data_IF_252592224920
#
_entry.id   IF_252592224920
#
_cell.length_a   1.000
_cell.length_b   1.000
_cell.length_c   1.000
_cell.angle_alpha   90.00
_cell.angle_beta   90.00
_cell.angle_gamma   90.00
#
_symmetry.space_group_name_H-M   'P 1'
#
loop_
_entity.id
_entity.type
_entity.pdbx_description
1 polymer ?
#
# COMPACT_ATOMS: atom_id res chain seq x y z
N UNK A 1 -20.18 20.32 2.78
CA UNK A 1 -20.13 19.25 3.97
C UNK A 1 -21.52 19.95 4.48
N UNK A 2 -22.92 19.24 4.51
CA UNK A 2 -24.01 19.47 5.59
C UNK A 2 -23.87 18.84 6.55
N UNK A 3 -24.33 19.72 7.94
CA UNK A 3 -24.73 18.85 9.13
C UNK A 3 -25.98 19.34 9.25
N UNK A 4 -26.93 18.19 9.64
CA UNK A 4 -28.02 18.42 10.01
C UNK A 4 -28.45 18.20 11.99
N UNK A 5 -29.55 18.44 12.50
CA UNK A 5 -29.56 18.38 13.85
C UNK A 5 -30.83 19.20 14.50
N UNK A 6 -31.19 18.87 15.60
CA UNK A 6 -32.37 19.56 16.30
C UNK A 6 -32.28 20.40 17.51
N UNK A 7 -32.26 21.47 17.25
CA UNK A 7 -31.95 22.37 18.85
C UNK A 7 -34.15 22.83 18.86
N UNK A 8 -33.65 22.72 20.43
CA UNK A 8 -35.43 23.31 21.01
C UNK A 8 -36.63 22.69 20.15
N UNK A 9 -36.47 21.26 19.06
CA UNK A 9 -37.20 21.09 18.71
C UNK A 9 -37.68 21.80 17.33
N UNK A 10 -36.47 22.15 16.71
CA UNK A 10 -36.16 23.12 15.27
C UNK A 10 -35.05 22.55 14.94
N UNK A 11 -35.50 22.38 13.54
CA UNK A 11 -34.30 21.41 12.82
C UNK A 11 -33.45 22.74 12.22
N UNK A 12 -32.32 22.59 12.70
CA UNK A 12 -30.72 23.35 12.13
C UNK A 12 -29.87 22.45 11.50
N UNK A 13 -29.48 23.51 10.17
CA UNK A 13 -28.82 23.18 8.83
C UNK A 13 -27.99 24.03 8.99
N UNK A 14 -26.47 23.51 8.68
CA UNK A 14 -25.40 23.88 9.16
C UNK A 14 -24.79 23.57 7.37
N UNK A 15 -24.32 24.15 6.54
CA UNK A 15 -23.72 24.34 5.35
C UNK A 15 -21.97 25.05 5.24
N UNK A 16 -21.66 24.21 5.15
CA UNK A 16 -20.30 24.95 4.66
C UNK A 16 -19.59 24.00 3.39
N UNK A 17 -18.81 25.42 2.65
CA UNK A 17 -18.57 24.56 1.40
C UNK A 17 -17.15 24.83 1.43
N UNK A 18 -16.75 23.48 1.27
CA UNK A 18 -15.04 23.10 1.40
C UNK A 18 -14.55 22.92 -0.57
N UNK A 19 -13.73 24.13 -0.66
CA UNK A 19 -13.38 24.04 -2.08
C UNK A 19 -12.04 23.10 -1.39
N UNK A 20 -11.80 21.76 -2.08
CA UNK A 20 -10.57 21.16 -2.41
C UNK A 20 -10.41 22.15 -3.83
N UNK A 21 -8.58 22.27 -3.66
CA UNK A 21 -8.05 22.84 -4.75
C UNK A 21 -7.76 21.26 -6.06
N UNK A 22 -7.89 21.72 -6.98
CA UNK A 22 -7.06 20.51 -8.15
C UNK A 22 -6.67 19.44 -7.04
N UNK A 23 -6.37 18.52 -7.63
CA UNK A 23 -5.36 17.05 -7.72
C UNK A 23 -4.09 17.59 -7.51
N UNK A 24 -3.09 18.09 -6.32
CA UNK A 24 -1.44 18.44 -6.64
C UNK A 24 -1.52 16.66 -6.28
N UNK A 25 -0.70 16.27 -7.11
CA UNK A 25 0.13 14.95 -7.08
C UNK A 25 1.11 15.01 -6.00
N UNK A 26 1.51 16.70 -5.12
CA UNK A 26 2.10 16.76 -3.70
C UNK A 26 1.62 16.31 -2.72
N UNK A 27 0.85 16.16 -3.09
CA UNK A 27 -0.60 16.36 -1.79
C UNK A 27 -0.61 14.31 -1.57
N UNK A 28 -0.13 13.65 -1.81
CA UNK A 28 0.03 12.33 -1.58
C UNK A 28 0.17 11.66 -0.17
N UNK A 29 1.42 12.63 0.02
CA UNK A 29 1.80 12.58 1.52
C UNK A 29 0.98 12.64 2.66
N UNK A 30 -0.34 13.72 2.16
CA UNK A 30 -1.34 13.81 3.32
C UNK A 30 -2.03 12.82 3.44
N UNK A 31 -2.56 11.87 2.31
CA UNK A 31 -2.99 10.45 2.49
C UNK A 31 -2.30 9.90 3.46
N UNK A 32 -1.36 9.35 2.99
CA UNK A 32 0.08 8.51 3.84
C UNK A 32 -0.53 8.71 5.66
N UNK A 33 -0.03 9.95 5.61
CA UNK A 33 -0.54 11.10 6.77
C UNK A 33 -1.55 10.48 7.76
N UNK A 34 -2.70 11.01 7.27
CA UNK A 34 -3.66 10.72 7.68
C UNK A 34 -4.19 8.98 7.74
N UNK A 35 -3.68 8.31 7.16
CA UNK A 35 -3.72 6.85 7.14
C UNK A 35 -2.83 6.31 8.54
N UNK A 36 -1.77 6.88 8.80
CA UNK A 36 -1.05 6.49 9.34
C UNK A 36 -1.56 6.42 10.42
N UNK A 37 -2.35 7.73 11.17
CA UNK A 37 -2.82 8.35 12.33
C UNK A 37 -4.07 7.76 12.49
N UNK A 38 -5.00 7.64 11.15
CA UNK A 38 -6.16 7.05 11.54
C UNK A 38 -5.69 5.10 11.89
N UNK A 39 -4.72 4.75 11.22
CA UNK A 39 -4.70 3.19 11.24
C UNK A 39 -3.71 3.05 13.41
N UNK A 40 -2.87 4.08 13.59
CA UNK A 40 -2.55 4.04 15.10
C UNK A 40 -3.70 4.50 16.05
N UNK A 41 -5.01 5.18 15.76
CA UNK A 41 -5.77 5.18 16.16
C UNK A 41 -6.95 4.28 16.48
N UNK A 42 -7.50 3.45 15.73
CA UNK A 42 -7.47 2.15 15.70
C UNK A 42 -7.19 0.99 16.49
N UNK A 43 -5.54 0.85 16.19
CA UNK A 43 -4.78 0.04 16.97
C UNK A 43 -5.47 0.11 18.27
N UNK A 44 -4.89 1.22 18.33
CA UNK A 44 -5.34 1.74 20.20
C UNK A 44 -7.14 1.61 20.85
N UNK A 45 -7.46 1.37 20.03
CA UNK A 45 -8.81 1.25 20.32
C UNK A 45 -9.07 -0.24 20.78
N UNK A 46 -8.62 -0.70 19.72
CA UNK A 46 -8.63 -2.24 19.74
C UNK A 46 -7.48 -2.58 20.89
N UNK A 47 -6.83 -2.14 21.42
CA UNK A 47 -6.19 -2.52 22.69
C UNK A 47 -6.58 -2.34 23.84
N UNK A 48 -7.44 -1.04 24.01
CA UNK A 48 -7.83 -0.32 25.09
C UNK A 48 -9.59 -0.80 25.21
N UNK A 49 -9.99 -1.38 24.32
CA UNK A 49 -11.66 -1.59 24.27
C UNK A 49 -11.47 -3.48 23.79
N UNK A 50 -10.54 -3.78 23.29
CA UNK A 50 -11.31 -4.66 22.53
C UNK A 50 -11.67 -4.96 21.33
N UNK A 51 -11.38 -5.66 20.04
CA UNK A 51 -11.72 -5.56 18.63
C UNK A 51 -13.24 -6.40 18.50
N UNK A 52 -13.74 -5.07 17.59
CA UNK A 52 -14.86 -5.30 17.05
C UNK A 52 -14.89 -5.40 15.68
N UNK A 53 -15.37 -6.32 14.89
CA UNK A 53 -15.39 -6.37 13.68
C UNK A 53 -15.42 -5.47 12.60
N UNK A 54 -15.91 -4.13 13.37
CA UNK A 54 -16.21 -2.85 11.98
C UNK A 54 -14.66 -2.61 12.63
N UNK A 55 -14.13 -2.33 13.56
CA UNK A 55 -12.73 -1.57 13.75
C UNK A 55 -11.87 -2.25 13.44
N UNK A 56 -11.42 -3.49 13.08
CA UNK A 56 -10.72 -4.41 13.17
C UNK A 56 -10.90 -4.85 11.23
N UNK A 57 -11.93 -4.77 10.69
CA UNK A 57 -12.02 -4.40 9.34
C UNK A 57 -11.45 -3.17 8.41
N UNK A 58 -11.71 -1.86 9.26
CA UNK A 58 -11.19 -0.60 8.61
C UNK A 58 -9.75 -0.55 8.96
N UNK A 59 -8.73 -1.15 9.99
CA UNK A 59 -7.71 -0.95 10.12
C UNK A 59 -6.92 -2.04 8.88
N UNK A 60 -7.32 -3.32 8.58
CA UNK A 60 -6.98 -4.09 7.45
C UNK A 60 -7.15 -3.02 6.34
N UNK A 61 -8.21 -2.62 6.19
CA UNK A 61 -8.73 -1.83 4.59
C UNK A 61 -7.64 -0.57 4.88
N UNK A 62 -7.16 -0.22 5.76
CA UNK A 62 -6.53 1.20 5.67
C UNK A 62 -4.57 0.55 5.38
N UNK A 63 -4.82 -0.27 6.25
CA UNK A 63 -3.42 -1.11 6.13
C UNK A 63 -2.68 -1.18 4.95
N UNK A 64 -3.52 -2.03 4.06
CA UNK A 64 -3.75 -2.47 2.60
C UNK A 64 -3.49 -2.17 1.73
N UNK A 65 -4.33 -0.93 2.02
CA UNK A 65 -4.15 0.50 1.06
C UNK A 65 -2.84 1.33 0.84
N UNK A 66 -2.85 1.59 2.41
CA UNK A 66 -1.36 2.63 2.21
C UNK A 66 -0.47 1.71 2.62
N UNK A 67 0.06 0.82 2.35
CA UNK A 67 1.47 -0.66 3.28
C UNK A 67 1.56 -0.31 4.31
N UNK A 68 1.04 0.15 5.34
CA UNK A 68 1.16 0.21 6.74
C UNK A 68 1.54 -1.25 7.65
N UNK A 69 2.21 -1.53 8.22
CA UNK A 69 2.35 -2.72 8.81
C UNK A 69 1.49 -2.60 10.18
N UNK A 70 0.66 -3.85 10.26
CA UNK A 70 -0.19 -3.60 11.76
C UNK A 70 -0.25 -5.42 12.12
N UNK A 71 -0.98 -5.49 13.39
CA UNK A 71 -0.92 -7.10 13.91
C UNK A 71 -1.98 -7.65 13.36
N UNK A 72 -2.75 -6.99 12.23
CA UNK A 72 -3.52 -7.69 11.54
C UNK A 72 -3.27 -7.91 9.67
N UNK A 73 -2.06 -7.12 9.22
CA UNK A 73 -1.44 -7.68 7.89
C UNK A 73 -0.12 -8.10 8.26
N UNK A 74 -0.10 -9.30 7.66
CA UNK A 74 0.81 -10.13 7.72
C UNK A 74 1.53 -9.74 6.26
N UNK A 75 2.97 -9.23 6.38
CA UNK A 75 4.00 -9.43 5.09
C UNK A 75 4.65 -10.38 5.27
N UNK A 76 4.57 -11.22 4.33
CA UNK A 76 5.99 -12.21 3.78
C UNK A 76 7.08 -11.64 3.72
N UNK A 77 7.97 -11.43 4.62
CA UNK A 77 9.11 -11.14 4.53
C UNK A 77 9.86 -12.52 4.43
N UNK A 78 9.78 -13.14 3.14
CA UNK A 78 11.22 -13.94 2.88
C UNK A 78 12.70 -13.31 2.79
N UNK A 79 13.27 -13.99 4.09
CA UNK A 79 14.18 -14.03 4.40
C UNK A 79 15.15 -14.93 2.96
N UNK A 80 16.12 -14.82 2.14
CA UNK A 80 16.72 -15.46 1.54
C UNK A 80 17.54 -16.16 1.99
N UNK A 81 16.84 -17.30 1.30
CA UNK A 81 17.21 -18.78 2.58
C UNK A 81 19.17 -18.77 3.29
N UNK A 82 18.75 -18.31 4.38
CA UNK A 82 19.74 -19.07 4.82
C UNK A 82 19.86 -20.01 5.31
N UNK A 83 20.66 -20.85 4.62
CA UNK A 83 21.36 -22.02 4.30
C UNK A 83 21.89 -21.55 5.73
N UNK A 84 21.79 -21.99 6.58
CA UNK A 84 22.48 -22.33 7.47
C UNK A 84 23.75 -23.43 7.76
N UNK A 85 24.63 -23.11 6.82
CA UNK A 85 25.52 -24.04 6.36
C UNK A 85 25.80 -24.58 7.76
N UNK A 86 25.46 -25.81 8.59
CA UNK A 86 26.24 -26.30 9.66
C UNK A 86 27.37 -26.83 9.23
N UNK A 87 28.38 -25.97 8.95
CA UNK A 87 29.81 -25.99 9.29
C UNK A 87 29.78 -26.53 10.98
N UNK A 88 30.47 -27.37 11.26
CA UNK A 88 30.87 -27.47 12.47
C UNK A 88 31.90 -26.43 12.96
N UNK A 89 31.10 -26.05 13.59
CA UNK A 89 31.92 -24.71 14.53
C UNK A 89 31.77 -24.94 15.80
N UNK A 90 33.19 -25.16 16.29
CA UNK A 90 33.67 -25.61 17.70
C UNK A 90 33.55 -24.13 18.46
N UNK A 91 32.35 -23.25 18.22
CA UNK A 91 32.00 -22.23 18.93
C UNK A 91 31.42 -22.57 20.37
N UNK A 92 31.93 -21.80 21.87
CA UNK A 92 31.12 -22.19 22.73
C UNK A 92 29.29 -21.55 22.82
N UNK A 93 29.10 -22.18 23.43
CA UNK A 93 27.38 -21.99 23.32
C UNK A 93 27.18 -20.56 23.80
N UNK A 94 26.80 -19.82 22.79
CA UNK A 94 25.91 -18.80 23.65
C UNK A 94 25.16 -19.00 24.71
N UNK A 95 25.19 -17.96 25.90
CA UNK A 95 24.38 -17.79 26.78
C UNK A 95 22.86 -17.72 26.75
N UNK A 96 22.02 -18.66 27.32
CA UNK A 96 20.92 -18.82 26.66
C UNK A 96 20.17 -17.31 26.86
N UNK A 97 19.06 -16.65 26.12
CA UNK A 97 18.32 -15.66 26.10
C UNK A 97 17.32 -15.78 27.21
N UNK A 98 18.31 -14.43 28.45
CA UNK A 98 17.37 -14.62 29.41
C UNK A 98 16.17 -13.78 28.92
N UNK A 99 15.01 -14.52 29.41
CA UNK A 99 13.64 -13.79 29.09
C UNK A 99 13.84 -12.27 29.13
N UNK A 100 13.70 -11.77 28.33
CA UNK A 100 13.47 -10.07 27.79
C UNK A 100 11.98 -10.09 27.59
N UNK A 101 11.10 -10.54 29.09
CA UNK A 101 9.81 -10.13 29.27
C UNK A 101 9.33 -8.92 28.65
N UNK A 102 8.54 -8.35 27.69
CA UNK A 102 8.42 -7.31 27.60
C UNK A 102 9.17 -6.27 26.49
N UNK A 103 10.16 -6.64 25.89
CA UNK A 103 10.76 -6.32 24.77
C UNK A 103 9.76 -5.93 23.42
N UNK A 104 8.92 -6.82 23.61
CA UNK A 104 7.89 -6.61 22.53
C UNK A 104 6.88 -5.71 22.47
N UNK A 105 6.53 -5.43 24.18
CA UNK A 105 5.15 -4.49 24.16
C UNK A 105 6.03 -3.05 24.06
N UNK A 106 7.42 -2.76 24.77
CA UNK A 106 8.13 -1.64 24.21
C UNK A 106 8.31 -1.52 22.70
N UNK A 107 8.61 -2.55 21.96
CA UNK A 107 8.71 -2.45 20.43
C UNK A 107 7.57 -1.98 20.41
N UNK A 108 6.28 -2.50 20.55
CA UNK A 108 5.04 -2.18 20.18
C UNK A 108 4.64 -0.56 20.25
N UNK A 109 5.09 -0.31 21.75
CA UNK A 109 4.54 1.24 22.23
C UNK A 109 5.36 2.32 21.48
N UNK A 110 6.88 1.75 20.98
CA UNK A 110 7.34 2.62 20.20
C UNK A 110 6.65 2.70 18.61
N UNK A 111 6.25 1.77 18.27
CA UNK A 111 6.03 1.90 16.69
C UNK A 111 4.36 2.41 16.76
N UNK A 112 3.39 2.57 17.67
CA UNK A 112 2.22 3.05 17.85
C UNK A 112 2.80 4.78 18.21
N UNK A 113 3.33 5.22 19.01
CA UNK A 113 4.25 6.55 19.24
C UNK A 113 4.61 6.86 18.07
N UNK A 114 5.55 6.21 17.23
CA UNK A 114 5.48 6.78 15.78
C UNK A 114 4.84 7.12 14.50
N UNK A 115 4.04 6.00 14.59
CA UNK A 115 2.23 6.02 13.93
C UNK A 115 1.50 7.41 14.23
N UNK A 116 1.65 8.04 15.58
CA UNK A 116 0.77 9.04 15.71
C UNK A 116 1.26 10.45 16.12
N UNK A 117 3.07 10.27 16.09
CA UNK A 117 3.95 11.12 16.52
C UNK A 117 4.06 11.84 15.34
N UNK A 118 5.06 11.55 14.37
CA UNK A 118 5.77 11.41 13.50
C UNK A 118 5.32 12.14 12.02
N UNK A 119 5.55 13.24 11.52
CA UNK A 119 6.18 13.57 10.02
C UNK A 119 6.55 12.80 9.30
N UNK A 120 7.45 11.82 9.93
CA UNK A 120 7.96 10.66 8.85
C UNK A 120 7.23 9.65 8.70
N UNK A 121 7.01 8.94 7.88
CA UNK A 121 6.12 7.96 7.56
C UNK A 121 7.13 6.83 7.50
N UNK A 122 8.47 7.29 6.89
CA UNK A 122 9.71 6.11 6.63
C UNK A 122 10.07 4.93 7.77
N UNK A 123 9.40 5.18 8.77
CA UNK A 123 9.67 3.82 10.33
C UNK A 123 8.74 2.93 10.26
N UNK A 124 7.54 3.64 9.51
CA UNK A 124 6.13 3.07 9.67
C UNK A 124 5.06 1.69 8.27
N UNK A 125 5.92 2.44 7.20
CA UNK A 125 5.78 2.04 6.15
C UNK A 125 7.11 1.21 5.62
N UNK A 126 6.32 0.22 4.81
CA UNK A 126 7.73 -0.48 4.41
C UNK A 126 8.55 0.62 3.50
N UNK A 127 9.54 1.33 4.04
CA UNK A 127 10.41 1.84 3.45
C UNK A 127 11.53 0.93 2.27
N UNK A 128 11.44 0.57 1.19
CA UNK A 128 12.78 0.23 0.90
C UNK A 128 13.76 0.76 0.19
N UNK A 129 14.76 1.67 1.10
CA UNK A 129 15.18 2.73 1.52
C UNK A 129 16.51 2.25 2.12
N UNK A 130 16.78 1.07 3.02
CA UNK A 130 17.48 0.25 3.45
C UNK A 130 18.53 0.09 2.62
N UNK A 131 19.90 0.70 2.12
CA UNK A 131 21.10 0.81 2.00
C UNK A 131 21.21 -0.69 0.85
N UNK A 132 21.43 0.64 -0.16
CA UNK A 132 22.05 -0.12 -1.45
C UNK A 132 23.60 -1.09 -1.44
N UNK A 133 23.84 -2.15 -0.95
CA UNK A 133 24.46 -3.15 -1.07
C UNK A 133 24.65 -4.12 -2.57
N UNK A 134 25.45 -3.85 -3.20
CA UNK A 134 25.80 -4.04 -4.77
C UNK A 134 26.86 -5.56 -4.76
N UNK A 135 26.14 -6.58 -4.65
CA UNK A 135 26.98 -7.56 -4.50
C UNK A 135 25.79 -8.97 -4.12
N UNK A 136 25.75 -9.75 -5.36
CA UNK A 136 25.38 -11.08 -4.92
C UNK A 136 23.88 -10.96 -5.24
N UNK A 137 23.50 -12.48 -6.53
CA UNK A 137 22.34 -12.76 -7.09
C UNK A 137 20.68 -12.49 -6.54
N UNK A 138 20.42 -11.13 -6.72
CA UNK A 138 19.11 -11.06 -5.53
C UNK A 138 18.00 -10.57 -6.72
N UNK A 139 16.89 -11.90 -6.51
CA UNK A 139 15.89 -11.28 -7.21
C UNK A 139 14.96 -12.60 -6.35
N UNK A 140 14.00 -11.72 -5.73
CA UNK A 140 12.94 -11.99 -5.23
C UNK A 140 12.01 -10.70 -4.59
N UNK A 141 12.75 -10.30 -3.64
CA UNK A 141 12.31 -8.94 -2.90
C UNK A 141 12.34 -7.51 -2.79
N UNK A 142 11.95 -7.29 -4.12
CA UNK A 142 11.97 -5.71 -4.67
C UNK A 142 10.41 -5.02 -4.19
N UNK A 143 10.45 -4.18 -3.55
CA UNK A 143 9.15 -3.26 -3.12
C UNK A 143 9.59 -2.32 -3.71
N UNK A 144 8.74 -1.59 -4.14
CA UNK A 144 8.78 0.33 -4.65
C UNK A 144 7.37 0.56 -4.20
N UNK A 145 7.36 2.15 -4.07
CA UNK A 145 6.59 3.14 -3.51
C UNK A 145 6.02 4.08 -5.01
N UNK A 146 4.89 4.39 -5.80
CA UNK A 146 4.68 5.24 -6.58
C UNK A 146 3.62 5.26 -6.89
N UNK A 147 3.37 6.66 -7.63
CA UNK A 147 1.79 7.07 -7.24
C UNK A 147 0.83 7.10 -6.19
N UNK A 148 1.41 6.82 -4.81
CA UNK A 148 0.76 6.24 -3.61
C UNK A 148 0.55 4.73 -3.18
N UNK A 149 1.29 4.24 -4.25
CA UNK A 149 0.84 2.45 -3.96
C UNK A 149 1.74 1.98 -3.80
N UNK A 150 2.24 0.73 -3.88
CA UNK A 150 2.85 -0.19 -3.37
C UNK A 150 2.90 -1.18 -4.38
N UNK A 151 3.86 -1.62 -4.91
CA UNK A 151 4.34 -2.77 -5.96
C UNK A 151 5.70 -3.70 -5.39
N UNK A 152 4.92 -4.49 -5.47
CA UNK A 152 6.09 -5.85 -5.68
C UNK A 152 6.59 -6.96 -6.50
N UNK A 153 7.76 -6.98 -7.13
CA UNK A 153 8.22 -7.25 -8.20
C UNK A 153 7.84 -9.19 -7.83
N UNK A 154 7.09 -9.65 -8.76
CA UNK A 154 6.89 -11.21 -9.04
C UNK A 154 6.47 -11.86 -10.42
N UNK A 155 7.25 -12.75 -10.77
CA UNK A 155 7.33 -13.15 -12.45
C UNK A 155 7.48 -11.75 -13.26
N UNK A 156 8.40 -11.14 -13.01
CA UNK A 156 9.12 -10.10 -13.92
C UNK A 156 7.89 -9.46 -14.24
N UNK A 157 6.83 -9.11 -13.44
CA UNK A 157 6.20 -7.70 -13.04
C UNK A 157 5.96 -7.35 -11.80
N UNK A 158 6.19 -5.53 -11.49
CA UNK A 158 5.62 -5.04 -10.93
C UNK A 158 4.49 -5.08 -10.28
N UNK A 159 4.21 -5.28 -9.49
CA UNK A 159 2.16 -6.01 -9.05
C UNK A 159 2.08 -5.14 -7.42
N UNK A 160 1.36 -4.60 -8.25
CA UNK A 160 -0.02 -3.65 -6.87
C UNK A 160 -0.15 -4.73 -6.04
N UNK A 161 0.10 -4.49 -4.45
CA UNK A 161 -0.35 -5.47 -3.72
C UNK A 161 -1.94 -5.22 -3.61
N UNK A 162 -2.30 -4.15 -3.91
CA UNK A 162 -4.32 -4.59 -4.07
C UNK A 162 -4.80 -5.32 -4.98
N UNK A 163 -3.66 -5.87 -5.92
CA UNK A 163 -3.95 -6.88 -6.79
C UNK A 163 -4.73 -8.55 -6.49
N UNK A 164 -5.98 -8.74 -6.71
CA UNK A 164 -6.26 -10.01 -6.24
C UNK A 164 -6.75 -10.59 -7.23
N UNK A 165 -6.91 -12.11 -7.49
CA UNK A 165 -6.32 -13.14 -8.30
C UNK A 165 -8.12 -13.35 -9.07
N UNK A 166 -9.11 -12.76 -8.60
CA UNK A 166 -10.60 -12.49 -8.87
C UNK A 166 -11.05 -11.41 -10.11
N UNK A 167 -9.79 -10.33 -10.25
CA UNK A 167 -10.02 -9.11 -10.58
C UNK A 167 -9.50 -9.64 -12.34
N UNK A 168 -10.44 -9.70 -13.61
CA UNK A 168 -9.59 -9.76 -14.68
C UNK A 168 -8.79 -8.40 -14.78
N UNK A 169 -7.99 -8.81 -15.88
CA UNK A 169 -6.85 -8.44 -16.22
C UNK A 169 -6.29 -7.97 -17.42
N UNK A 170 -6.62 -6.80 -17.76
CA UNK A 170 -6.54 -5.82 -19.07
C UNK A 170 -5.18 -5.43 -19.60
N UNK A 171 -4.32 -6.22 -20.46
CA UNK A 171 -3.56 -5.73 -21.55
C UNK A 171 -3.20 -5.23 -21.88
N UNK A 172 -1.49 -3.77 -22.06
CA UNK A 172 -2.01 -2.71 -22.77
C UNK A 172 -0.54 -2.83 -23.23
N UNK A 173 -0.23 -2.71 -24.30
CA UNK A 173 1.73 -2.61 -24.74
C UNK A 173 1.89 -1.47 -24.51
N UNK A 174 2.97 -1.19 -24.03
CA UNK A 174 3.66 0.13 -23.37
C UNK A 174 4.07 0.82 -24.85
N UNK A 175 3.92 2.17 -25.04
CA UNK A 175 4.08 3.29 -26.33
C UNK A 175 3.61 2.77 -27.32
N UNK A 176 2.00 2.15 -27.17
CA UNK A 176 0.92 2.33 -28.28
C UNK A 176 0.21 2.87 -28.23
N UNK A 177 -0.42 3.41 -29.27
CA UNK A 177 -1.78 4.08 -29.14
C UNK A 177 -2.78 3.94 -27.91
N UNK A 178 -3.10 2.78 -27.77
CA UNK A 178 -3.94 2.17 -26.43
C UNK A 178 -3.27 2.78 -25.34
N UNK A 179 -2.12 2.75 -25.26
CA UNK A 179 -1.44 2.99 -24.01
C UNK A 179 -1.47 4.38 -23.94
N UNK A 180 -1.24 5.44 -24.48
CA UNK A 180 -1.37 6.68 -24.76
C UNK A 180 -2.92 7.02 -24.35
N UNK A 181 -3.77 6.61 -25.22
CA UNK A 181 -4.97 6.88 -24.77
C UNK A 181 -5.51 6.30 -23.10
N UNK A 182 -5.02 5.41 -23.11
CA UNK A 182 -5.22 4.93 -21.36
C UNK A 182 -4.72 5.68 -20.60
N UNK A 183 -3.55 6.73 -20.58
CA UNK A 183 -3.11 7.20 -19.64
C UNK A 183 -3.67 8.77 -19.80
N UNK A 184 -3.82 9.01 -20.64
CA UNK A 184 -5.36 10.61 -20.86
C UNK A 184 -6.20 9.85 -20.04
N UNK A 185 -6.97 9.26 -20.49
CA UNK A 185 -8.02 8.76 -19.48
C UNK A 185 -8.00 8.44 -18.27
N UNK A 186 -6.65 7.54 -17.52
CA UNK A 186 -6.58 7.66 -16.09
C UNK A 186 -5.43 7.76 -15.96
N UNK A 187 -4.61 9.08 -15.65
CA UNK A 187 -4.06 9.94 -15.13
C UNK A 187 -3.21 9.48 -14.20
N UNK A 188 -3.69 8.79 -13.05
CA UNK A 188 -3.56 7.83 -11.67
C UNK A 188 -2.43 6.96 -12.42
N UNK A 189 -2.15 6.18 -13.46
CA UNK A 189 -1.80 4.97 -13.89
C UNK A 189 -0.05 5.60 -14.44
N UNK A 190 0.01 7.39 -14.79
CA UNK A 190 1.33 7.15 -15.10
C UNK A 190 2.36 7.05 -14.57
N UNK A 191 2.72 7.68 -13.47
CA UNK A 191 3.90 7.10 -12.35
C UNK A 191 4.00 5.50 -12.51
N UNK A 192 2.98 4.52 -11.86
CA UNK A 192 3.49 3.17 -12.04
C UNK A 192 3.66 2.88 -13.50
N UNK A 193 3.62 3.42 -14.56
CA UNK A 193 3.33 3.34 -15.96
C UNK A 193 5.11 2.86 -16.18
N UNK A 194 5.75 3.75 -15.44
CA UNK A 194 7.52 4.05 -15.79
C UNK A 194 8.10 2.75 -14.95
N UNK A 195 7.59 1.99 -14.55
CA UNK A 195 7.86 0.83 -13.78
C UNK A 195 8.12 -0.64 -14.67
N UNK A 196 9.82 -0.79 -15.13
CA UNK A 196 9.70 -1.77 -16.42
C UNK A 196 9.99 -2.96 -15.42
N UNK A 197 10.11 -4.00 -16.05
CA UNK A 197 9.39 -4.35 -17.57
C UNK A 197 8.03 -4.63 -17.77
N UNK A 198 7.38 -4.70 -16.96
CA UNK A 198 5.92 -4.84 -16.96
C UNK A 198 5.25 -4.17 -15.25
N UNK A 199 4.46 -3.94 -15.46
CA UNK A 199 3.54 -3.45 -14.43
C UNK A 199 1.87 -3.97 -14.35
N UNK A 200 1.90 -4.24 -13.06
CA UNK A 200 0.33 -4.65 -12.77
C UNK A 200 -0.17 -3.76 -11.68
N UNK A 201 -1.57 -2.79 -12.23
CA UNK A 201 -2.03 -1.95 -10.92
C UNK A 201 -3.28 -2.32 -11.03
N UNK A 202 -3.66 -2.36 -9.86
CA UNK A 202 -4.97 -2.97 -9.36
C UNK A 202 -6.07 -1.59 -9.27
N UNK A 203 -7.31 -1.58 -10.07
CA UNK A 203 -8.71 -1.04 -10.05
C UNK A 203 -9.62 -1.55 -9.12
N UNK A 204 -10.79 -1.35 -9.31
CA UNK A 204 -12.10 -1.68 -8.40
C UNK A 204 -12.89 -3.33 -8.55
N UNK A 205 -12.84 -3.21 -10.08
CA UNK A 205 -13.38 -4.17 -10.88
C UNK A 205 -12.71 -5.10 -12.05
N UNK A 206 -11.42 -4.34 -12.77
CA UNK A 206 -10.48 -4.71 -13.11
C UNK A 206 -8.97 -4.47 -12.80
N UNK A 207 -7.83 -5.23 -13.06
CA UNK A 207 -6.63 -4.67 -13.00
C UNK A 207 -6.17 -4.47 -14.59
N UNK A 208 -5.00 -3.45 -14.51
CA UNK A 208 -4.42 -3.01 -16.13
C UNK A 208 -2.61 -3.68 -16.00
N UNK A 209 -2.53 -4.78 -16.55
CA UNK A 209 -1.29 -5.00 -16.72
C UNK A 209 -0.49 -4.45 -18.01
N UNK A 210 0.29 -3.48 -17.71
CA UNK A 210 1.22 -2.70 -18.80
C UNK A 210 2.04 -3.73 -19.27
N UNK A 211 2.28 -4.15 -20.63
CA UNK A 211 3.50 -5.54 -20.82
C UNK A 211 3.53 -5.99 -22.48
N UNK A 212 4.94 -6.18 -22.68
CA UNK A 212 4.85 -6.21 -24.32
C UNK A 212 3.65 -7.12 -24.33
N UNK A 213 3.27 -7.33 -25.75
CA UNK A 213 2.41 -8.09 -26.25
C UNK A 213 0.96 -7.66 -25.81
N UNK A 214 0.35 -6.74 -24.51
CA UNK A 214 -0.77 -6.00 -25.35
C UNK A 214 -2.00 -5.47 -25.99
N UNK A 215 -2.73 -4.60 -26.10
CA UNK A 215 -3.37 -4.02 -27.00
C UNK A 215 -2.78 -3.17 -27.25
N UNK A 216 -2.63 -3.03 -28.44
CA UNK A 216 -1.59 -1.24 -28.96
C UNK A 216 -3.11 -0.44 -29.75
N UNK A 217 -4.61 -1.12 -29.86
CA UNK A 217 -5.11 0.10 -30.29
C UNK A 217 -6.53 -0.34 -29.28
N UNK A 218 -7.71 0.28 -29.38
CA UNK A 218 -9.04 0.43 -28.27
C UNK A 218 -10.02 0.35 -29.44
N UNK A 219 -11.12 -0.34 -29.27
CA UNK A 219 -12.37 -0.81 -30.52
C UNK A 219 -13.35 0.65 -29.73
N UNK A 220 -14.47 1.13 -30.39
CA UNK A 220 -14.99 1.93 -29.95
C UNK A 220 -15.55 1.98 -28.55
N UNK A 221 -15.59 2.92 -27.70
CA UNK A 221 -16.21 2.57 -26.34
C UNK A 221 -16.11 1.93 -25.01
N UNK A 222 -14.51 0.97 -25.50
CA UNK A 222 -13.48 -0.18 -24.77
C UNK A 222 -13.07 0.85 -23.56
N UNK A 223 -12.55 1.73 -23.53
CA UNK A 223 -11.55 2.38 -22.75
C UNK A 223 -12.48 3.45 -21.79
N UNK A 224 -13.79 4.14 -22.35
CA UNK A 224 -14.46 3.99 -21.31
C UNK A 224 -15.17 3.08 -20.37
N UNK A 225 -15.10 1.99 -21.39
CA UNK A 225 -15.96 1.26 -20.07
C UNK A 225 -15.19 0.62 -18.93
N UNK A 226 -13.50 0.52 -20.01
CA UNK A 226 -12.47 -0.24 -18.76
C UNK A 226 -12.28 0.90 -17.49
N UNK A 227 -12.73 2.53 -17.88
CA UNK A 227 -12.46 3.59 -16.87
C UNK A 227 -12.92 3.50 -16.14
N UNK A 228 -14.36 3.06 -16.01
CA UNK A 228 -15.57 2.80 -15.15
C UNK A 228 -15.29 1.35 -14.62
N UNK A 229 -15.15 0.39 -15.09
CA UNK A 229 -14.39 -0.72 -14.51
C UNK A 229 -13.46 -0.72 -13.41
N UNK A 230 -12.10 0.18 -13.56
CA UNK A 230 -11.30 0.44 -13.21
C UNK A 230 -11.48 1.06 -11.55
N UNK A 231 -12.24 2.22 -11.76
CA UNK A 231 -12.45 3.43 -10.76
C UNK A 231 -13.76 2.61 -9.86
#
# INVERSE_FOLDING_TARGET
MTVTGRRNGREERFSTGARFGDEQTSAEYIQQLWAARKAGALSREIRLHGGNPEIVTELKRLALRYGILTEYTSYLVQEPNAFVVRGMSNTPPAPAPQDQAGADAVRRSRAEKAMSGSLQLDAVVVTAAGESNPRGAATENRTVRVGGRVFVWRDSTWTDIAHGDSLQVVRVAPFSDAYFVLLRALPELRQAATLEPAVLVAGRRVSIKIEAGGKTTWADGEVNRLVSDFR
#
